data_IF_463636463143
#
_entry.id   IF_463636463143
#
_cell.length_a   1.000
_cell.length_b   1.000
_cell.length_c   1.000
_cell.angle_alpha   90.00
_cell.angle_beta   90.00
_cell.angle_gamma   90.00
#
_symmetry.space_group_name_H-M   'P 1'
#
loop_
_entity.id
_entity.type
_entity.pdbx_description
1 polymer ?
#
# COMPACT_ATOMS: atom_id res chain seq x y z
N UNK A 1 18.23 30.42 -1.62
CA UNK A 1 16.79 31.12 -0.98
C UNK A 1 16.72 30.89 0.17
N UNK A 2 15.79 32.28 1.00
CA UNK A 2 15.16 31.82 2.50
C UNK A 2 14.43 30.18 2.64
N UNK A 3 15.00 29.73 3.71
CA UNK A 3 14.34 28.45 3.56
C UNK A 3 12.63 28.97 4.20
N UNK A 4 11.43 27.77 3.57
CA UNK A 4 10.77 27.47 3.11
C UNK A 4 10.23 27.09 4.60
N UNK A 5 8.34 27.40 5.18
CA UNK A 5 7.72 26.24 6.22
C UNK A 5 7.83 24.74 5.80
N UNK A 6 7.44 23.98 6.82
CA UNK A 6 7.36 22.42 6.31
C UNK A 6 5.91 22.48 5.51
N UNK A 7 4.95 23.13 5.90
CA UNK A 7 3.58 23.19 4.98
C UNK A 7 4.06 23.81 4.20
N UNK A 8 4.11 24.68 3.38
CA UNK A 8 4.51 24.73 2.68
C UNK A 8 5.51 24.19 1.57
N UNK A 9 6.78 23.16 1.70
CA UNK A 9 7.28 22.42 1.20
C UNK A 9 6.68 21.36 0.88
N UNK A 10 5.59 20.84 2.04
CA UNK A 10 4.68 19.76 1.43
C UNK A 10 3.65 20.37 0.28
N UNK A 11 3.29 21.06 0.11
CA UNK A 11 2.23 22.19 -0.85
C UNK A 11 3.30 21.49 -3.03
N UNK A 12 4.55 22.39 -2.08
CA UNK A 12 5.15 22.16 -3.36
C UNK A 12 5.67 20.69 -3.54
N UNK A 13 5.67 19.91 -2.74
CA UNK A 13 5.68 18.13 -3.34
C UNK A 13 4.56 17.79 -3.96
N UNK A 14 3.49 17.92 -3.28
CA UNK A 14 1.91 17.67 -3.69
C UNK A 14 1.57 18.23 -5.17
N UNK A 15 2.41 19.63 -5.60
CA UNK A 15 2.24 19.96 -6.66
C UNK A 15 3.28 19.43 -7.83
N UNK A 16 4.49 19.25 -7.47
CA UNK A 16 5.42 18.61 -8.08
C UNK A 16 5.24 16.96 -8.52
N UNK A 17 4.44 16.49 -8.15
CA UNK A 17 4.17 15.08 -8.71
C UNK A 17 2.65 15.10 -9.12
N UNK A 18 2.50 15.32 -10.59
CA UNK A 18 1.31 15.30 -11.07
C UNK A 18 0.94 13.78 -11.63
N UNK A 19 1.55 13.03 -12.02
CA UNK A 19 1.19 11.91 -12.63
C UNK A 19 1.63 10.64 -11.87
N UNK A 20 0.70 9.49 -11.56
CA UNK A 20 0.77 8.73 -11.08
C UNK A 20 1.98 7.66 -11.86
N UNK A 21 2.65 6.87 -11.10
CA UNK A 21 3.81 5.98 -11.59
C UNK A 21 3.34 5.17 -12.60
N UNK A 22 4.42 4.58 -12.86
CA UNK A 22 4.54 3.58 -14.13
C UNK A 22 3.42 2.07 -14.19
N UNK A 23 3.13 1.61 -14.59
CA UNK A 23 2.03 0.39 -14.69
C UNK A 23 2.87 -0.27 -15.51
N UNK A 24 2.45 -1.97 -14.56
CA UNK A 24 3.14 -3.14 -15.46
C UNK A 24 2.08 -4.09 -15.19
N UNK A 25 1.91 -5.35 -15.96
CA UNK A 25 1.12 -6.32 -15.78
C UNK A 25 1.63 -7.80 -15.18
N UNK A 26 1.11 -8.24 -13.47
CA UNK A 26 1.18 -9.09 -12.61
C UNK A 26 0.59 -10.01 -12.69
N UNK A 27 1.24 -11.48 -12.75
CA UNK A 27 0.65 -12.29 -12.94
C UNK A 27 -0.04 -12.37 -11.00
N UNK A 28 -1.54 -12.85 -11.18
CA UNK A 28 -2.35 -13.21 -9.88
C UNK A 28 -1.63 -13.84 -8.37
N UNK A 29 -0.70 -14.78 -9.26
CA UNK A 29 0.01 -15.01 -7.81
C UNK A 29 0.83 -14.19 -6.86
N UNK A 30 1.46 -12.92 -7.79
CA UNK A 30 2.37 -12.11 -7.43
C UNK A 30 1.50 -11.27 -6.96
N UNK A 31 0.34 -10.90 -7.39
CA UNK A 31 -0.09 -9.27 -7.11
C UNK A 31 -0.47 -8.90 -6.02
N UNK A 32 -1.09 -10.08 -5.10
CA UNK A 32 -1.16 -9.38 -3.74
C UNK A 32 -0.10 -8.10 -3.15
N UNK A 33 -0.56 -7.11 -2.57
CA UNK A 33 0.04 -5.99 -1.53
C UNK A 33 -0.40 -4.83 -2.97
N UNK A 34 -0.11 -5.25 -4.05
CA UNK A 34 0.04 -3.70 -5.12
C UNK A 34 -1.55 -3.50 -5.30
N UNK A 35 -1.28 -2.05 -6.16
CA UNK A 35 -2.28 -1.39 -6.12
C UNK A 35 -2.84 -1.44 -7.67
N UNK A 36 -4.25 -1.43 -7.85
CA UNK A 36 -4.88 -1.61 -9.00
C UNK A 36 -4.64 -0.04 -9.95
N UNK A 37 -4.57 -0.74 -11.22
CA UNK A 37 -3.77 1.02 -12.09
C UNK A 37 -5.44 0.87 -13.08
N UNK A 38 -6.20 0.24 -12.65
CA UNK A 38 -7.23 0.01 -13.42
C UNK A 38 -8.52 -0.43 -13.16
N UNK A 39 -10.12 -0.39 -13.80
CA UNK A 39 -11.18 -0.54 -12.94
C UNK A 39 -11.28 -2.66 -13.15
N UNK A 40 -11.49 -3.38 -12.38
CA UNK A 40 -12.30 -4.62 -12.44
C UNK A 40 -13.41 -4.93 -12.90
N UNK A 41 -14.20 -4.73 -14.26
CA UNK A 41 -15.12 -4.69 -14.72
C UNK A 41 -16.11 -6.19 -14.69
N UNK A 42 -16.93 -6.28 -14.38
CA UNK A 42 -17.73 -7.81 -14.83
C UNK A 42 -17.71 -7.86 -16.24
N UNK A 43 -17.41 -9.07 -16.84
CA UNK A 43 -17.79 -9.09 -18.32
C UNK A 43 -18.92 -9.76 -18.73
N UNK A 44 -19.66 -10.74 -17.94
CA UNK A 44 -20.89 -11.65 -17.55
C UNK A 44 -21.41 -11.34 -16.38
N UNK A 45 -23.11 -11.92 -16.09
CA UNK A 45 -23.18 -12.12 -14.74
C UNK A 45 -22.41 -13.48 -14.27
N UNK A 46 -22.85 -13.09 -12.89
CA UNK A 46 -22.60 -14.78 -12.62
C UNK A 46 -23.77 -14.89 -10.64
N UNK A 47 -24.01 -15.53 -11.16
CA UNK A 47 -24.43 -16.72 -12.06
C UNK A 47 -24.47 -16.71 -13.83
N UNK A 48 -24.43 -16.99 -14.88
CA UNK A 48 -24.96 -16.80 -15.82
C UNK A 48 -26.26 -17.18 -16.30
N UNK A 49 -26.19 -18.06 -15.43
CA UNK A 49 -27.63 -18.94 -15.38
C UNK A 49 -27.75 -19.15 -13.99
N UNK A 50 -29.35 -19.51 -13.56
CA UNK A 50 -30.04 -19.66 -12.78
C UNK A 50 -29.18 -21.05 -11.60
N UNK A 51 -28.69 -21.18 -10.67
CA UNK A 51 -28.01 -22.10 -9.94
C UNK A 51 -28.93 -22.64 -8.32
N UNK A 52 -28.87 -23.90 -8.27
CA UNK A 52 -29.05 -24.67 -6.75
C UNK A 52 -28.36 -23.88 -5.42
N UNK A 53 -29.36 -23.03 -4.69
CA UNK A 53 -28.33 -22.62 -3.95
C UNK A 53 -28.07 -23.77 -2.26
N UNK A 54 -28.88 -25.06 -3.03
CA UNK A 54 -28.56 -26.26 -1.80
C UNK A 54 -29.02 -27.34 -1.94
N UNK A 55 -28.20 -28.51 -1.72
CA UNK A 55 -29.12 -29.87 -2.21
C UNK A 55 -30.43 -29.67 -2.31
N UNK A 56 -31.10 -30.88 -3.22
CA UNK A 56 -32.61 -30.49 -3.49
C UNK A 56 -32.98 -30.91 -4.53
N UNK A 57 -34.33 -30.87 -4.84
CA UNK A 57 -35.36 -31.18 -5.85
C UNK A 57 -35.77 -29.89 -6.66
N UNK A 58 -35.52 -29.69 -8.03
CA UNK A 58 -35.89 -28.84 -9.04
C UNK A 58 -37.02 -29.16 -9.37
N UNK A 59 -38.38 -28.48 -9.61
CA UNK A 59 -39.66 -28.35 -10.03
C UNK A 59 -40.45 -27.15 -10.96
N UNK A 60 -41.18 -27.75 -11.17
CA UNK A 60 -42.52 -26.60 -11.27
C UNK A 60 -43.12 -26.28 -9.87
N UNK A 61 -42.93 -24.96 -9.80
CA UNK A 61 -43.94 -24.37 -8.25
C UNK A 61 -45.25 -24.97 -8.34
N UNK A 62 -45.87 -25.21 -9.15
CA UNK A 62 -47.19 -25.43 -9.06
C UNK A 62 -47.44 -26.92 -9.14
N UNK A 63 -46.13 -27.51 -8.95
CA UNK A 63 -46.17 -29.32 -9.64
C UNK A 63 -46.11 -29.18 -7.82
N UNK A 64 -45.73 -28.95 -6.66
CA UNK A 64 -45.47 -28.90 -5.34
C UNK A 64 -47.15 -29.21 -4.77
N UNK A 65 -48.41 -28.78 -5.33
CA UNK A 65 -49.34 -29.32 -4.83
C UNK A 65 -49.92 -30.43 -5.44
N UNK A 66 -49.34 -31.43 -5.95
CA UNK A 66 -49.39 -32.76 -6.38
C UNK A 66 -48.94 -33.44 -5.36
N UNK A 67 -48.28 -32.65 -4.37
CA UNK A 67 -47.60 -33.91 -3.43
C UNK A 67 -46.86 -34.93 -3.67
N UNK A 68 -46.87 -35.50 -4.82
CA UNK A 68 -45.87 -36.65 -5.09
C UNK A 68 -45.32 -36.31 -6.77
N UNK A 69 -43.95 -36.18 -7.09
CA UNK A 69 -43.32 -35.80 -8.16
C UNK A 69 -42.52 -37.17 -9.10
N UNK A 70 -42.27 -36.84 -9.94
CA UNK A 70 -41.43 -38.10 -10.61
C UNK A 70 -40.01 -37.82 -11.07
N UNK A 71 -39.13 -38.40 -10.27
CA UNK A 71 -37.67 -37.94 -10.64
C UNK A 71 -37.01 -38.42 -12.18
N UNK A 72 -36.49 -37.60 -12.59
CA UNK A 72 -36.16 -37.66 -14.08
C UNK A 72 -34.89 -38.58 -14.57
N UNK A 73 -34.24 -37.70 -13.19
CA UNK A 73 -32.44 -37.92 -12.78
C UNK A 73 -32.04 -37.38 -11.84
N UNK A 74 -30.42 -37.31 -11.59
CA UNK A 74 -29.72 -36.24 -10.96
C UNK A 74 -29.24 -35.43 -12.03
N UNK A 75 -28.76 -34.28 -11.26
CA UNK A 75 -27.85 -33.26 -11.97
C UNK A 75 -26.46 -32.72 -11.13
N UNK A 76 -25.21 -33.30 -11.28
CA UNK A 76 -24.67 -32.92 -10.49
C UNK A 76 -24.01 -31.72 -11.09
N UNK A 77 -23.41 -30.76 -10.02
CA UNK A 77 -22.46 -29.55 -10.25
C UNK A 77 -21.37 -29.74 -11.21
N UNK A 78 -21.71 -28.96 -12.31
CA UNK A 78 -20.37 -28.99 -13.86
C UNK A 78 -21.10 -30.06 -14.87
N UNK A 79 -22.63 -30.58 -14.84
CA UNK A 79 -23.01 -31.09 -15.65
C UNK A 79 -23.92 -30.07 -16.39
N UNK A 80 -24.54 -30.25 -17.49
CA UNK A 80 -25.68 -30.02 -18.30
C UNK A 80 -27.04 -30.51 -18.54
N UNK A 81 -28.32 -30.07 -17.91
CA UNK A 81 -29.22 -31.49 -18.09
C UNK A 81 -30.47 -30.21 -19.69
N UNK A 82 -30.02 -30.82 -20.73
CA UNK A 82 -30.75 -30.32 -21.52
C UNK A 82 -32.11 -30.60 -21.47
N UNK A 83 -32.71 -31.85 -20.89
CA UNK A 83 -34.01 -31.94 -21.17
C UNK A 83 -34.96 -30.80 -20.11
N UNK A 84 -36.41 -30.52 -20.89
CA UNK A 84 -37.12 -29.70 -20.17
C UNK A 84 -37.18 -30.59 -19.33
N UNK A 85 -37.89 -30.13 -17.80
CA UNK A 85 -38.77 -30.38 -16.77
C UNK A 85 -40.38 -29.94 -17.00
N UNK A 86 -41.29 -31.50 -17.13
CA UNK A 86 -42.29 -31.08 -17.14
C UNK A 86 -43.13 -31.07 -16.21
N UNK A 87 -44.47 -30.82 -16.62
CA UNK A 87 -45.16 -30.52 -15.20
C UNK A 87 -45.33 -32.77 -14.25
N UNK A 88 -45.47 -33.01 -13.43
CA UNK A 88 -45.54 -33.85 -12.51
C UNK A 88 -44.02 -34.12 -12.36
N UNK A 89 -43.15 -33.90 -13.00
CA UNK A 89 -41.89 -34.41 -12.86
C UNK A 89 -40.49 -33.18 -12.23
N UNK A 90 -39.21 -33.69 -11.50
CA UNK A 90 -38.84 -33.17 -11.07
C UNK A 90 -37.01 -33.93 -11.73
N UNK A 91 -36.01 -32.81 -11.12
CA UNK A 91 -34.95 -33.54 -11.41
C UNK A 91 -33.68 -33.41 -9.75
N UNK A 92 -32.85 -33.84 -9.36
CA UNK A 92 -32.20 -33.69 -7.83
C UNK A 92 -31.17 -33.19 -8.59
N UNK A 93 -31.00 -32.61 -7.69
CA UNK A 93 -29.89 -31.39 -7.87
C UNK A 93 -29.33 -31.33 -6.41
N UNK A 94 -27.73 -30.86 -6.86
CA UNK A 94 -26.59 -30.17 -5.49
C UNK A 94 -26.35 -28.62 -5.86
N UNK A 95 -25.91 -28.39 -4.74
CA UNK A 95 -25.44 -26.82 -4.21
C UNK A 95 -24.20 -26.26 -5.62
N UNK A 96 -24.70 -25.08 -6.72
CA UNK A 96 -24.17 -25.17 -7.55
C UNK A 96 -24.70 -25.56 -8.79
N UNK A 97 -25.77 -26.48 -8.87
CA UNK A 97 -26.21 -27.29 -10.27
C UNK A 97 -26.72 -26.22 -10.89
N UNK A 98 -26.85 -26.48 -12.42
CA UNK A 98 -27.73 -25.48 -13.03
C UNK A 98 -29.42 -25.91 -12.81
N UNK A 99 -29.83 -25.37 -12.79
CA UNK A 99 -31.87 -25.23 -12.74
C UNK A 99 -32.05 -25.87 -14.40
N UNK A 100 -32.53 -27.11 -14.27
CA UNK A 100 -33.25 -27.42 -15.37
C UNK A 100 -34.08 -26.56 -15.93
N UNK A 101 -34.40 -26.45 -17.56
CA UNK A 101 -34.96 -25.91 -18.23
C UNK A 101 -36.85 -26.47 -17.53
N UNK A 102 -37.60 -25.33 -17.60
CA UNK A 102 -38.73 -25.30 -16.95
C UNK A 102 -39.30 -25.84 -15.27
N UNK A 103 -38.07 -25.44 -15.21
CA UNK A 103 -37.85 -25.42 -13.26
C UNK A 103 -37.99 -23.84 -13.07
N UNK A 104 -38.74 -23.69 -11.54
CA UNK A 104 -38.54 -22.57 -10.93
C UNK A 104 -38.30 -22.38 -9.34
N UNK A 105 -38.34 -23.50 -9.19
CA UNK A 105 -38.63 -24.05 -7.81
C UNK A 105 -37.49 -24.66 -7.31
N UNK A 106 -37.10 -24.72 -6.07
CA UNK A 106 -35.96 -26.14 -5.30
C UNK A 106 -36.45 -26.29 -4.32
N UNK A 107 -37.01 -27.68 -3.85
CA UNK A 107 -37.55 -27.96 -2.12
C UNK A 107 -36.18 -28.97 -2.33
N UNK A 108 -35.58 -28.77 -0.54
CA UNK A 108 -34.88 -29.31 0.16
C UNK A 108 -34.83 -30.62 0.13
N UNK A 109 -34.08 -31.17 0.22
CA UNK A 109 -33.91 -32.50 0.45
C UNK A 109 -34.39 -33.19 2.09
N UNK A 110 -34.27 -32.30 2.70
CA UNK A 110 -34.96 -32.62 4.15
C UNK A 110 -36.52 -32.30 4.08
N UNK A 111 -37.16 -31.82 3.08
CA UNK A 111 -38.90 -31.41 2.81
C UNK A 111 -39.34 -32.77 2.10
N UNK A 112 -38.86 -33.59 1.71
CA UNK A 112 -39.17 -34.23 0.95
C UNK A 112 -38.75 -35.75 1.19
N UNK A 113 -40.04 -37.45 1.03
CA UNK A 113 -39.20 -38.74 0.81
C UNK A 113 -39.34 -38.96 -0.12
N UNK A 114 -38.12 -39.88 -0.06
CA UNK A 114 -37.56 -40.66 -1.72
C UNK A 114 -38.23 -41.99 -1.21
N UNK A 115 -39.54 -42.01 -2.80
CA UNK A 115 -40.19 -43.61 -2.54
C UNK A 115 -39.87 -44.24 -4.14
N UNK A 116 -39.05 -44.82 -4.08
CA UNK A 116 -38.46 -45.29 -5.98
C UNK A 116 -38.06 -43.93 -6.30
N UNK A 117 -38.69 -44.31 -7.82
CA UNK A 117 -38.68 -42.66 -9.07
C UNK A 117 -39.34 -41.48 -8.63
N UNK A 118 -40.21 -41.62 -7.62
CA UNK A 118 -40.96 -40.40 -7.22
C UNK A 118 -40.28 -39.82 -5.58
N UNK A 119 -40.23 -38.13 -5.72
CA UNK A 119 -40.79 -37.88 -4.18
C UNK A 119 -41.73 -37.55 -3.62
N UNK A 120 -42.15 -37.67 -2.36
CA UNK A 120 -43.09 -37.06 -1.57
C UNK A 120 -42.61 -35.72 -0.65
N UNK A 121 -43.57 -34.87 -0.89
CA UNK A 121 -43.43 -33.60 -0.39
C UNK A 121 -43.66 -33.67 0.80
N UNK A 122 -43.15 -33.22 1.99
CA UNK A 122 -43.78 -33.41 3.21
C UNK A 122 -44.32 -32.10 3.38
N UNK A 123 -43.56 -31.19 3.12
CA UNK A 123 -43.20 -29.39 3.19
C UNK A 123 -43.12 -28.82 2.00
N UNK A 124 -44.33 -28.21 1.76
CA UNK A 124 -44.27 -27.14 0.33
C UNK A 124 -42.88 -26.16 0.31
N UNK A 125 -42.43 -25.03 -0.19
CA UNK A 125 -41.81 -23.79 -0.49
C UNK A 125 -42.42 -22.93 -1.45
N UNK A 126 -42.01 -21.84 -0.83
CA UNK A 126 -42.63 -20.32 -2.07
C UNK A 126 -42.16 -21.00 -2.89
N UNK A 127 -42.82 -20.41 -4.57
CA UNK A 127 -42.40 -20.26 -5.50
C UNK A 127 -40.66 -19.90 -5.66
N UNK A 128 -39.23 -20.20 -6.31
CA UNK A 128 -38.85 -19.74 -6.81
C UNK A 128 -37.53 -19.97 -5.32
N UNK A 129 -37.91 -20.55 -4.36
CA UNK A 129 -37.05 -20.82 -3.36
C UNK A 129 -35.99 -21.28 -3.80
N UNK A 130 -34.90 -21.33 -2.82
CA UNK A 130 -33.36 -21.41 -3.21
C UNK A 130 -33.00 -21.98 -4.65
N UNK A 131 -33.32 -20.88 -5.06
CA UNK A 131 -32.80 -20.67 -6.50
C UNK A 131 -32.05 -19.48 -6.91
N UNK A 132 -30.48 -19.30 -6.68
CA UNK A 132 -29.86 -18.05 -7.06
C UNK A 132 -30.18 -17.74 -8.48
N UNK A 133 -30.85 -16.72 -8.69
CA UNK A 133 -31.14 -15.01 -9.99
C UNK A 133 -29.74 -15.52 -10.81
N UNK A 134 -29.94 -15.27 -11.93
CA UNK A 134 -28.92 -14.74 -12.61
C UNK A 134 -28.10 -13.20 -11.78
N UNK A 135 -27.20 -13.01 -11.86
CA UNK A 135 -26.43 -11.62 -11.44
C UNK A 135 -26.48 -11.56 -10.05
N UNK A 136 -26.92 -12.73 -9.34
CA UNK A 136 -27.02 -12.78 -7.81
C UNK A 136 -25.43 -12.20 -7.31
N UNK A 137 -24.57 -12.58 -7.67
CA UNK A 137 -22.90 -12.58 -7.26
C UNK A 137 -22.69 -10.81 -7.91
N UNK A 138 -22.83 -10.86 -9.38
CA UNK A 138 -22.07 -9.69 -9.78
C UNK A 138 -22.82 -9.29 -11.10
N UNK A 139 -23.56 -8.25 -11.55
CA UNK A 139 -23.91 -8.20 -13.15
C UNK A 139 -22.93 -7.51 -14.56
N UNK A 140 -22.81 -8.06 -15.27
CA UNK A 140 -22.15 -7.78 -16.79
C UNK A 140 -22.19 -5.88 -16.35
N UNK A 141 -20.89 -5.70 -16.64
CA UNK A 141 -21.04 -3.78 -16.65
C UNK A 141 -20.48 -3.22 -15.02
N UNK A 142 -20.65 -4.25 -14.28
CA UNK A 142 -20.35 -4.09 -12.76
C UNK A 142 -18.98 -3.63 -12.58
N UNK A 143 -18.39 -2.76 -11.84
CA UNK A 143 -17.27 -1.90 -11.27
C UNK A 143 -16.79 -2.88 -10.13
N UNK A 144 -16.46 -4.10 -9.91
CA UNK A 144 -16.11 -4.81 -8.72
C UNK A 144 -15.21 -4.60 -8.23
N UNK A 145 -14.06 -4.08 -8.26
CA UNK A 145 -12.88 -3.65 -7.84
C UNK A 145 -12.02 -2.13 -8.98
N UNK A 146 -12.33 -1.17 -7.60
CA UNK A 146 -12.17 0.30 -8.61
C UNK A 146 -10.16 0.02 -8.33
N UNK A 147 -9.96 1.08 -9.36
CA UNK A 147 -8.65 1.51 -9.55
C UNK A 147 -8.07 2.23 -8.35
N UNK A 148 -6.78 1.73 -7.83
CA UNK A 148 -6.60 2.50 -6.85
C UNK A 148 -6.69 1.90 -5.45
N UNK A 149 -7.55 0.27 -5.54
CA UNK A 149 -7.63 -0.35 -5.03
C UNK A 149 -6.49 -1.00 -4.51
N UNK A 150 -5.90 -1.67 -3.17
CA UNK A 150 -5.05 -2.14 -2.55
C UNK A 150 -5.15 -3.77 -3.04
N UNK A 151 -4.76 -4.42 -3.48
CA UNK A 151 -4.98 -5.76 -3.78
C UNK A 151 -4.68 -7.09 -2.37
N UNK A 152 -5.69 -7.20 -1.65
CA UNK A 152 -5.79 -8.04 -0.33
C UNK A 152 -6.29 -9.54 -0.87
N UNK A 153 -6.26 -10.67 -0.34
CA UNK A 153 -7.00 -11.93 0.07
C UNK A 153 -8.02 -11.57 -1.07
N UNK A 154 -9.08 -11.18 -0.48
CA UNK A 154 -10.57 -11.34 -1.31
C UNK A 154 -10.61 -10.37 -2.42
N UNK A 155 -9.90 -9.79 -3.08
CA UNK A 155 -9.31 -8.77 -4.23
C UNK A 155 -9.17 -10.05 -5.06
N UNK A 156 -7.61 -10.80 -4.94
CA UNK A 156 -7.03 -11.91 -5.48
C UNK A 156 -8.35 -12.92 -5.71
N UNK A 157 -9.37 -13.26 -4.79
CA UNK A 157 -10.29 -14.13 -4.66
C UNK A 157 -11.03 -14.04 -5.85
N UNK A 158 -11.50 -13.01 -6.46
CA UNK A 158 -12.57 -12.10 -7.29
C UNK A 158 -11.61 -12.31 -8.48
N UNK A 159 -10.85 -11.45 -8.73
CA UNK A 159 -9.86 -11.52 -10.28
C UNK A 159 -9.74 -13.15 -10.25
N UNK A 160 -9.04 -14.00 -9.36
CA UNK A 160 -9.00 -15.96 -9.98
C UNK A 160 -10.69 -15.84 -10.44
N UNK A 161 -11.88 -15.79 -9.24
CA UNK A 161 -12.96 -16.15 -10.10
C UNK A 161 -13.63 -15.82 -11.46
N UNK A 162 -12.86 -14.71 -12.07
CA UNK A 162 -13.49 -13.68 -13.14
C UNK A 162 -12.22 -14.49 -14.63
N UNK A 163 -11.04 -15.47 -13.90
CA UNK A 163 -10.22 -16.01 -14.47
C UNK A 163 -9.61 -15.05 -15.31
N UNK A 164 -8.84 -14.41 -14.45
CA UNK A 164 -8.11 -13.24 -15.11
C UNK A 164 -6.53 -13.46 -14.62
N UNK A 165 -5.94 -13.88 -15.44
CA UNK A 165 -4.55 -14.39 -14.85
C UNK A 165 -3.30 -13.23 -14.42
N UNK A 166 -3.46 -12.09 -15.30
CA UNK A 166 -2.90 -10.78 -14.74
C UNK A 166 -3.68 -10.28 -14.76
N UNK A 167 -3.03 -8.69 -13.74
CA UNK A 167 -3.72 -7.68 -13.63
C UNK A 167 -2.79 -6.79 -14.07
N UNK A 168 -3.40 -5.60 -14.35
CA UNK A 168 -2.27 -4.18 -14.56
C UNK A 168 -2.90 -3.03 -13.23
N UNK A 169 -1.27 -3.27 -12.67
CA UNK A 169 -0.97 -2.38 -10.86
C UNK A 169 0.01 -1.20 -11.07
N UNK A 170 -0.54 -0.46 -10.50
CA UNK A 170 1.37 0.06 -10.26
C UNK A 170 2.45 -0.63 -10.25
N UNK A 171 3.75 -0.12 -10.81
CA UNK A 171 4.86 -0.99 -10.58
C UNK A 171 5.47 -0.07 -9.50
N UNK A 172 6.35 -1.42 -8.75
CA UNK A 172 7.47 -0.12 -8.10
C UNK A 172 8.45 0.81 -8.08
N UNK A 173 8.28 2.11 -7.56
CA UNK A 173 9.56 2.86 -8.50
C UNK A 173 10.91 2.07 -7.82
N UNK A 174 11.97 2.84 -8.69
CA UNK A 174 13.18 2.35 -8.61
C UNK A 174 13.61 3.77 -7.39
N UNK A 175 14.79 3.35 -6.00
CA UNK A 175 15.08 4.46 -5.76
C UNK A 175 17.02 3.81 -5.84
N UNK A 176 17.63 4.60 -5.86
CA UNK A 176 18.95 4.77 -6.24
C UNK A 176 19.37 5.23 -5.05
N UNK A 177 20.22 4.73 -4.22
CA UNK A 177 20.98 5.38 -2.74
C UNK A 177 21.99 5.56 -2.63
N UNK A 178 22.45 6.87 -2.56
CA UNK A 178 23.89 7.28 -2.86
C UNK A 178 24.68 8.09 -1.46
N UNK A 179 25.42 7.41 -0.92
CA UNK A 179 26.15 8.69 0.60
C UNK A 179 27.52 8.44 -0.21
N UNK A 180 28.04 9.82 0.26
CA UNK A 180 29.22 10.58 -0.17
C UNK A 180 30.05 10.92 1.49
N UNK A 181 31.26 11.17 1.40
CA UNK A 181 32.30 11.42 2.17
C UNK A 181 33.83 10.75 2.30
N UNK A 182 34.49 11.37 2.71
CA UNK A 182 35.91 10.67 2.62
C UNK A 182 36.15 9.69 4.05
N UNK A 183 35.49 10.27 4.94
CA UNK A 183 35.25 9.98 6.17
C UNK A 183 34.26 8.73 6.36
N UNK A 184 33.61 8.03 5.38
CA UNK A 184 32.32 7.52 5.07
C UNK A 184 33.28 5.92 4.95
N UNK A 185 33.04 4.61 5.65
CA UNK A 185 33.60 3.36 5.21
C UNK A 185 32.42 2.70 4.99
N UNK A 186 32.44 1.37 4.19
CA UNK A 186 31.78 0.22 3.62
C UNK A 186 31.36 -0.35 5.33
N UNK A 187 30.25 -1.05 5.47
CA UNK A 187 29.80 -2.29 6.56
C UNK A 187 30.72 -3.12 6.63
N UNK A 188 31.67 -3.36 7.33
CA UNK A 188 32.49 -4.80 7.36
C UNK A 188 34.38 -4.04 7.13
N UNK A 189 34.12 -2.49 6.79
CA UNK A 189 35.37 -2.54 6.51
C UNK A 189 36.58 -1.93 7.64
N UNK A 190 37.77 -2.47 7.72
CA UNK A 190 38.86 -2.25 9.12
C UNK A 190 38.99 -0.19 8.88
N UNK A 191 38.61 -0.17 10.13
CA UNK A 191 39.13 1.14 10.32
C UNK A 191 40.24 1.56 10.34
N UNK A 192 40.77 2.59 9.11
CA UNK A 192 41.81 3.27 8.97
C UNK A 192 43.09 4.00 10.08
N UNK A 193 41.40 4.97 10.75
CA UNK A 193 42.12 6.33 11.45
C UNK A 193 40.58 6.33 12.19
N UNK A 194 40.77 7.26 13.26
CA UNK A 194 39.73 7.59 14.15
C UNK A 194 38.70 8.16 13.96
N UNK A 195 38.88 9.09 12.80
CA UNK A 195 37.75 10.27 12.12
C UNK A 195 36.86 9.52 11.00
N UNK A 196 37.36 7.99 11.05
CA UNK A 196 36.43 7.27 9.65
C UNK A 196 35.52 7.00 10.66
N UNK A 197 33.72 6.55 9.78
CA UNK A 197 32.77 6.11 10.30
C UNK A 197 32.05 5.35 9.15
N UNK A 198 30.80 4.25 9.68
CA UNK A 198 30.51 3.56 9.00
C UNK A 198 29.21 4.13 8.34
N UNK A 199 29.10 3.88 7.03
CA UNK A 199 27.61 4.12 6.38
C UNK A 199 26.32 3.61 6.87
N UNK A 200 25.82 4.24 8.19
CA UNK A 200 24.27 3.84 8.40
C UNK A 200 23.13 4.41 7.43
N UNK A 201 23.59 5.33 6.76
CA UNK A 201 22.57 5.76 5.92
C UNK A 201 21.93 5.23 4.67
N UNK A 202 22.95 4.05 4.07
CA UNK A 202 22.89 3.55 2.93
C UNK A 202 21.77 2.35 2.97
N UNK A 203 21.77 1.49 4.78
CA UNK A 203 21.34 1.14 4.85
C UNK A 203 19.64 0.87 5.47
N UNK A 204 20.12 2.16 6.46
CA UNK A 204 18.73 2.48 6.57
C UNK A 204 17.78 3.38 5.54
N UNK A 205 18.18 4.10 4.77
CA UNK A 205 16.98 4.39 3.54
C UNK A 205 17.13 3.28 2.41
N UNK A 206 17.83 1.83 2.09
CA UNK A 206 17.53 1.20 1.51
C UNK A 206 16.38 0.21 2.52
N UNK A 207 16.42 -0.01 3.64
CA UNK A 207 15.08 -0.42 4.52
C UNK A 207 14.00 -0.02 4.08
N UNK A 208 13.85 1.83 4.68
CA UNK A 208 12.94 2.82 4.42
C UNK A 208 11.76 2.36 2.89
N UNK A 209 12.90 2.67 2.03
CA UNK A 209 12.60 2.25 0.31
C UNK A 209 11.95 1.22 0.45
N UNK A 210 12.43 -0.12 0.67
CA UNK A 210 11.90 -1.37 0.65
C UNK A 210 11.00 -1.27 1.11
N UNK A 211 10.35 -1.31 2.61
CA UNK A 211 8.92 -1.10 3.54
C UNK A 211 7.84 0.07 2.55
N UNK A 212 8.40 0.50 1.97
CA UNK A 212 7.50 1.82 1.07
C UNK A 212 7.42 0.83 0.05
N UNK A 213 7.98 -0.10 -0.43
CA UNK A 213 7.54 -1.26 -1.14
C UNK A 213 8.47 -0.74 -2.62
N UNK A 214 9.26 0.29 -2.61
CA UNK A 214 10.18 0.45 -3.79
C UNK A 214 11.05 -0.68 -3.95
N UNK A 215 11.87 -0.86 -5.43
CA UNK A 215 12.62 -1.73 -5.71
C UNK A 215 14.39 -1.03 -5.55
N UNK A 216 14.98 -1.20 -4.53
CA UNK A 216 16.46 -0.22 -4.35
C UNK A 216 17.62 -0.36 -5.00
N UNK A 217 18.48 0.36 -5.65
CA UNK A 217 19.70 0.47 -5.96
C UNK A 217 20.59 1.12 -5.00
N UNK A 218 21.34 0.33 -4.15
CA UNK A 218 22.69 0.71 -3.04
C UNK A 218 23.79 0.96 -3.85
N UNK A 219 24.31 2.10 -4.17
CA UNK A 219 25.40 2.50 -4.91
C UNK A 219 26.50 2.70 -4.27
N UNK A 220 27.39 1.81 -4.80
CA UNK A 220 29.12 2.10 -4.12
C UNK A 220 28.99 3.39 -3.22
N UNK A 221 29.99 3.81 -2.12
CA UNK A 221 30.46 5.07 -1.73
C UNK A 221 31.20 5.90 -2.36
N UNK A 222 30.54 7.21 -2.50
CA UNK A 222 31.70 7.96 -3.70
C UNK A 222 32.41 8.58 -3.21
N UNK A 223 33.65 9.16 -3.63
CA UNK A 223 34.48 9.14 -3.49
C UNK A 223 34.29 10.92 -3.20
N UNK A 224 35.41 11.57 -2.34
CA UNK A 224 34.71 13.40 -1.99
C UNK A 224 35.39 13.97 -3.65
N UNK A 225 35.27 13.62 -4.72
CA UNK A 225 35.57 13.99 -5.84
C UNK A 225 34.08 14.47 -7.02
N UNK A 226 34.47 15.20 -7.58
CA UNK A 226 33.29 16.25 -8.64
C UNK A 226 33.14 14.98 -9.64
N UNK A 227 34.34 14.77 -10.35
CA UNK A 227 33.52 13.43 -11.93
C UNK A 227 33.10 12.63 -10.84
N UNK A 228 33.60 11.84 -10.15
CA UNK A 228 33.37 10.49 -9.60
C UNK A 228 31.88 10.94 -9.02
N UNK A 229 31.65 11.61 -8.40
CA UNK A 229 30.01 11.72 -8.10
C UNK A 229 29.11 11.94 -9.08
N UNK A 230 29.61 13.30 -10.02
CA UNK A 230 28.96 13.10 -11.25
C UNK A 230 28.44 11.95 -11.81
N UNK A 231 29.66 11.03 -12.08
CA UNK A 231 29.43 9.54 -13.12
C UNK A 231 28.53 8.84 -12.41
N UNK A 232 28.62 8.18 -11.03
CA UNK A 232 27.51 7.99 -10.47
C UNK A 232 26.15 8.30 -10.20
N UNK A 233 25.84 9.57 -9.81
CA UNK A 233 24.85 10.13 -10.28
C UNK A 233 23.90 10.02 -11.35
N UNK A 234 24.32 10.18 -12.42
CA UNK A 234 24.42 9.93 -13.86
C UNK A 234 24.01 8.53 -14.28
N UNK A 235 24.65 7.24 -13.96
CA UNK A 235 24.48 6.32 -14.15
C UNK A 235 23.26 6.24 -12.80
N UNK A 236 22.97 6.35 -12.00
CA UNK A 236 21.47 6.49 -10.96
C UNK A 236 21.00 6.65 -11.23
N UNK A 237 20.75 7.84 -12.54
CA UNK A 237 19.26 8.69 -12.68
C UNK A 237 19.07 7.76 -13.46
N UNK A 238 20.14 6.89 -14.72
CA UNK A 238 19.59 5.77 -15.53
C UNK A 238 18.94 5.03 -15.32
N UNK A 239 19.11 4.41 -14.38
CA UNK A 239 18.36 3.12 -13.74
C UNK A 239 17.40 3.06 -12.59
N UNK A 240 17.21 4.40 -12.19
CA UNK A 240 16.44 4.62 -10.96
C UNK A 240 14.97 6.18 -11.18
N UNK A 241 14.12 6.01 -10.77
CA UNK A 241 12.91 6.87 -10.57
C UNK A 241 13.02 7.94 -9.52
N UNK A 242 13.97 7.54 -8.40
CA UNK A 242 14.63 8.45 -7.53
C UNK A 242 16.03 8.39 -6.91
N UNK A 243 16.45 9.48 -7.35
CA UNK A 243 18.16 9.33 -6.38
C UNK A 243 18.39 10.01 -4.84
N UNK A 244 18.45 9.23 -4.02
CA UNK A 244 18.09 9.61 -2.98
C UNK A 244 19.70 9.89 -2.31
N UNK A 245 20.39 10.98 -1.69
CA UNK A 245 21.72 11.27 -1.55
C UNK A 245 22.09 11.35 -0.02
N UNK A 246 22.98 10.84 0.48
CA UNK A 246 23.70 11.53 1.90
C UNK A 246 25.06 12.23 1.98
N UNK A 247 25.18 13.28 2.81
CA UNK A 247 26.54 13.74 2.43
C UNK A 247 27.01 14.60 1.62
N UNK A 248 27.32 15.79 1.99
CA UNK A 248 27.80 17.30 0.58
C UNK A 248 26.76 18.30 0.45
N UNK A 249 25.64 17.83 1.66
CA UNK A 249 24.13 18.70 1.36
C UNK A 249 24.42 20.09 2.51
N UNK A 250 25.73 19.80 3.51
CA UNK A 250 25.41 21.18 4.26
C UNK A 250 26.08 22.33 3.60
N UNK A 251 26.29 23.67 4.30
CA UNK A 251 26.97 24.98 3.40
C UNK A 251 28.24 24.70 3.78
N UNK A 252 28.96 24.48 2.81
CA UNK A 252 30.12 24.45 2.86
C UNK A 252 31.05 24.06 1.72
N UNK A 253 32.42 23.81 1.39
CA UNK A 253 33.39 24.70 0.41
C UNK A 253 33.66 22.90 -0.59
N UNK A 254 32.68 22.21 -0.26
CA UNK A 254 32.23 20.42 -0.90
C UNK A 254 31.07 20.07 -1.41
N UNK A 255 30.54 21.32 -1.91
CA UNK A 255 28.79 21.04 -2.29
C UNK A 255 28.99 20.44 -4.03
N UNK A 256 30.03 19.62 -4.08
CA UNK A 256 29.71 19.03 -5.46
C UNK A 256 28.72 18.32 -6.08
N UNK A 257 27.61 17.90 -5.38
CA UNK A 257 26.02 17.82 -5.72
C UNK A 257 25.40 19.18 -6.27
N UNK A 258 25.36 20.17 -5.55
CA UNK A 258 24.87 21.38 -5.88
C UNK A 258 25.37 22.19 -7.67
N UNK A 259 26.70 22.05 -7.33
CA UNK A 259 27.63 22.21 -8.66
C UNK A 259 27.01 21.17 -9.76
N UNK A 260 27.25 20.05 -9.73
CA UNK A 260 26.57 18.83 -11.01
C UNK A 260 25.21 19.03 -11.05
N UNK A 261 23.94 19.52 -10.07
CA UNK A 261 22.94 19.76 -10.33
C UNK A 261 22.58 20.90 -11.53
N UNK A 262 23.75 22.14 -11.31
CA UNK A 262 23.56 23.33 -12.01
C UNK A 262 24.09 22.66 -13.13
N UNK A 263 24.46 21.77 -13.85
CA UNK A 263 25.11 21.61 -15.10
C UNK A 263 23.66 20.76 -15.28
N UNK A 264 22.85 19.89 -15.32
CA UNK A 264 21.72 19.54 -15.50
C UNK A 264 20.30 20.17 -15.66
N UNK A 265 20.07 19.81 -16.82
CA UNK A 265 18.03 20.71 -16.40
C UNK A 265 17.70 20.62 -15.66
N UNK A 266 17.48 20.93 -14.54
CA UNK A 266 16.90 21.05 -13.04
C UNK A 266 15.83 21.93 -12.84
N UNK A 267 14.90 21.58 -12.39
CA UNK A 267 13.81 22.39 -11.87
C UNK A 267 14.00 22.34 -10.03
N UNK A 268 14.52 23.18 -9.80
CA UNK A 268 14.50 23.11 -7.94
C UNK A 268 13.55 23.42 -7.17
N UNK A 269 13.13 22.58 -6.45
CA UNK A 269 11.72 22.14 -5.80
C UNK A 269 12.05 23.06 -4.15
N UNK A 270 13.17 22.22 -3.50
CA UNK A 270 13.28 22.99 -2.02
C UNK A 270 14.45 22.90 -2.36
N UNK A 271 14.92 23.82 -1.30
CA UNK A 271 16.35 24.57 -1.14
C UNK A 271 15.90 24.85 0.37
N UNK A 272 15.91 23.75 1.32
CA UNK A 272 15.93 24.27 2.84
C UNK A 272 14.55 24.57 3.50
N UNK A 273 14.00 23.93 4.16
CA UNK A 273 13.25 23.82 5.35
C UNK A 273 13.46 24.12 7.05
N UNK A 274 12.55 25.00 7.45
CA UNK A 274 12.47 25.60 8.54
C UNK A 274 11.74 24.07 9.71
N UNK A 275 12.49 23.08 9.75
CA UNK A 275 12.09 21.70 10.25
C UNK A 275 13.53 21.20 11.20
N UNK A 276 13.38 20.73 11.89
CA UNK A 276 13.91 20.06 12.87
C UNK A 276 13.69 18.41 13.01
N UNK A 277 14.47 17.30 13.10
CA UNK A 277 15.95 17.19 12.21
C UNK A 277 15.55 17.46 10.33
N UNK A 278 16.49 18.38 10.02
CA UNK A 278 16.75 18.16 8.41
C UNK A 278 16.43 19.47 7.87
N UNK A 279 17.25 20.67 8.18
CA UNK A 279 16.41 21.74 7.71
C UNK A 279 17.21 22.05 6.37
N UNK A 280 18.12 21.15 5.88
CA UNK A 280 19.18 21.58 5.02
C UNK A 280 18.99 20.31 3.96
N UNK A 281 17.40 19.76 3.92
CA UNK A 281 17.44 19.36 2.83
C UNK A 281 16.80 19.58 1.46
N UNK A 282 17.63 19.59 0.34
CA UNK A 282 17.31 19.80 -1.14
C UNK A 282 16.82 18.90 -1.64
N UNK A 283 15.28 19.38 -2.63
CA UNK A 283 14.47 18.74 -3.67
C UNK A 283 14.73 19.35 -5.20
N UNK A 284 15.18 18.50 -5.89
CA UNK A 284 15.21 18.55 -7.16
C UNK A 284 14.51 18.02 -8.09
N UNK A 285 14.27 17.96 -9.55
CA UNK A 285 13.34 17.49 -10.69
C UNK A 285 14.67 17.26 -11.54
N UNK A 286 14.12 16.49 -12.39
CA UNK A 286 15.07 16.43 -13.73
C UNK A 286 14.68 15.10 -14.09
N UNK A 287 13.99 15.61 -16.07
CA UNK A 287 13.73 14.61 -16.54
C UNK A 287 12.86 13.85 -15.86
N UNK A 288 11.38 14.25 -15.37
CA UNK A 288 10.94 13.41 -14.67
C UNK A 288 10.96 12.23 -13.28
N UNK A 289 11.96 12.47 -13.07
CA UNK A 289 12.43 11.95 -12.13
C UNK A 289 12.99 12.71 -10.89
N UNK A 290 13.08 12.58 -9.44
CA UNK A 290 13.50 13.23 -8.16
C UNK A 290 14.87 13.55 -7.50
N UNK A 291 15.42 13.67 -7.32
CA UNK A 291 16.76 13.91 -6.65
C UNK A 291 16.54 14.37 -4.93
N UNK A 292 16.56 13.61 -3.94
CA UNK A 292 16.32 13.86 -2.66
C UNK A 292 17.79 14.04 -1.91
N UNK A 293 18.40 15.29 -1.96
CA UNK A 293 19.83 15.47 -0.47
C UNK A 293 19.47 15.61 0.31
N UNK A 294 19.32 14.55 1.54
CA UNK A 294 18.91 13.86 2.75
C UNK A 294 20.50 14.84 3.49
N UNK A 295 19.98 15.25 5.13
CA UNK A 295 21.20 15.37 5.52
C UNK A 295 22.32 14.09 5.93
N UNK A 296 23.51 14.33 6.71
CA UNK A 296 24.18 13.46 6.51
C UNK A 296 24.13 12.10 7.59
N UNK A 297 23.37 12.95 8.99
CA UNK A 297 23.04 12.01 10.05
C UNK A 297 22.08 11.50 9.75
N UNK A 298 21.88 9.79 9.97
CA UNK A 298 21.55 8.68 9.90
C UNK A 298 19.84 9.11 10.83
N UNK A 299 19.76 9.98 11.81
CA UNK A 299 18.68 9.64 12.02
C UNK A 299 17.83 11.41 11.69
N UNK A 300 18.40 12.10 11.14
CA UNK A 300 18.03 13.22 10.48
C UNK A 300 17.53 12.75 8.51
N UNK A 301 18.33 11.67 8.11
CA UNK A 301 18.22 10.76 6.57
C UNK A 301 16.86 10.45 7.23
N UNK A 302 16.58 9.63 7.98
CA UNK A 302 15.60 8.43 8.42
C UNK A 302 14.38 9.10 7.95
N UNK A 303 14.39 10.57 9.17
CA UNK A 303 12.88 11.61 9.10
C UNK A 303 12.79 12.47 8.12
N UNK A 304 13.92 12.92 7.75
CA UNK A 304 13.90 13.07 6.02
C UNK A 304 13.04 12.51 5.06
N UNK A 305 14.07 11.25 4.83
CA UNK A 305 13.23 10.32 3.91
C UNK A 305 11.55 10.02 4.05
N UNK A 306 11.32 9.97 5.35
CA UNK A 306 10.02 9.68 5.59
C UNK A 306 9.03 10.92 5.56
N UNK A 307 9.44 11.82 5.62
CA UNK A 307 8.63 13.10 5.52
C UNK A 307 8.56 13.55 3.52
N UNK A 308 9.47 13.15 2.82
CA UNK A 308 9.95 13.39 1.69
C UNK A 308 9.31 12.55 0.42
N UNK A 309 10.64 11.55 0.99
CA UNK A 309 10.71 10.60 -0.19
C UNK A 309 9.48 9.31 0.13
N UNK A 310 8.98 9.16 1.14
CA UNK A 310 8.15 7.69 1.63
C UNK A 310 6.49 8.31 1.14
N UNK A 311 6.17 9.57 0.87
CA UNK A 311 5.69 9.75 0.16
C UNK A 311 5.14 9.29 -1.50
N UNK A 312 6.49 10.20 -2.09
CA UNK A 312 6.55 10.16 -3.15
C UNK A 312 6.48 8.72 -3.68
N UNK A 313 7.05 7.92 -2.73
CA UNK A 313 7.06 6.24 -3.63
C UNK A 313 5.67 6.02 -2.79
N UNK A 314 5.00 6.30 -2.22
CA UNK A 314 3.09 5.88 -1.95
C UNK A 314 2.70 5.97 -3.50
N UNK A 315 2.69 7.99 -3.73
CA UNK A 315 1.47 7.98 -4.62
C UNK A 315 2.35 7.24 -5.73
N UNK A 316 4.04 6.99 -5.59
CA UNK A 316 4.49 6.21 -6.94
C UNK A 316 3.19 4.92 -7.81
N UNK A 317 2.89 4.23 -6.46
CA UNK A 317 2.65 3.11 -6.03
C UNK A 317 0.76 3.16 -6.16
N UNK A 318 0.48 4.04 -6.49
CA UNK A 318 -0.86 4.23 -6.41
C UNK A 318 -1.67 4.86 -5.47
N UNK A 319 -1.00 4.65 -4.32
CA UNK A 319 -1.46 5.50 -2.80
C UNK A 319 -1.61 7.43 -3.30
N UNK A 320 -2.12 7.75 -1.88
CA UNK A 320 -2.17 9.17 -2.11
C UNK A 320 -1.11 10.38 -1.24
N UNK A 321 -0.24 9.15 -0.67
CA UNK A 321 1.03 9.73 -0.17
C UNK A 321 0.60 10.29 1.24
N UNK A 322 -0.54 10.44 1.57
CA UNK A 322 -0.50 10.78 3.04
C UNK A 322 0.23 10.06 3.93
N UNK A 323 0.93 10.50 5.27
CA UNK A 323 1.86 10.20 5.83
C UNK A 323 0.52 9.37 6.75
N UNK A 324 1.25 8.22 7.77
CA UNK A 324 0.35 7.61 9.19
C UNK A 324 0.09 8.57 10.28
N UNK A 325 -0.82 9.83 10.26
CA UNK A 325 -0.67 10.45 11.46
C UNK A 325 -2.01 9.82 12.70
N UNK A 326 -1.83 9.62 13.56
CA UNK A 326 -2.43 9.62 14.55
C UNK A 326 -2.17 10.09 15.49
N UNK A 327 -3.32 10.92 16.02
CA UNK A 327 -3.51 11.42 17.38
C UNK A 327 -3.94 10.97 18.35
N UNK A 328 -2.77 11.09 19.29
CA UNK A 328 -2.75 10.59 20.97
C UNK A 328 -2.45 11.92 21.97
N UNK A 329 -2.56 11.01 22.94
CA UNK A 329 -2.14 11.42 24.32
C UNK A 329 -0.72 11.75 24.79
N UNK A 330 -0.31 12.85 25.36
CA UNK A 330 0.93 13.37 25.68
C UNK A 330 1.13 13.24 27.48
N UNK A 331 2.21 11.72 27.48
CA UNK A 331 2.00 11.30 28.98
C UNK A 331 2.87 12.53 30.09
N UNK A 332 3.61 13.03 29.79
CA UNK A 332 4.79 13.80 29.86
C UNK A 332 4.96 15.54 29.89
N UNK A 333 5.30 16.45 30.26
CA UNK A 333 5.18 17.84 29.96
C UNK A 333 6.33 17.66 28.41
N UNK A 334 6.25 18.18 27.44
CA UNK A 334 7.36 18.33 26.54
C UNK A 334 7.95 19.90 26.47
N UNK A 335 8.91 19.99 26.19
CA UNK A 335 9.76 21.32 26.09
C UNK A 335 10.07 21.16 25.10
N UNK A 336 9.40 22.34 23.83
CA UNK A 336 10.19 22.90 23.14
C UNK A 336 11.12 23.39 22.26
N UNK A 337 12.43 22.91 21.35
CA UNK A 337 13.74 22.56 21.82
C UNK A 337 14.17 23.50 20.21
N UNK A 338 13.15 24.41 19.85
CA UNK A 338 13.80 24.99 18.62
C UNK A 338 12.67 25.79 18.11
N UNK A 339 12.40 27.08 17.54
CA UNK A 339 11.61 28.04 16.54
C UNK A 339 11.36 27.60 15.18
N UNK A 340 11.40 25.99 15.30
CA UNK A 340 11.06 24.82 13.65
C UNK A 340 9.76 24.19 13.84
N UNK A 341 8.98 23.80 12.97
CA UNK A 341 8.34 22.52 13.41
C UNK A 341 9.30 21.33 13.09
N UNK A 342 9.08 20.51 14.26
CA UNK A 342 10.00 19.12 14.94
C UNK A 342 9.11 18.08 15.11
N UNK A 343 10.14 17.21 14.69
CA UNK A 343 9.74 15.38 14.45
C UNK A 343 10.83 14.81 15.05
N UNK A 344 10.00 14.78 16.40
CA UNK A 344 10.73 14.09 17.53
C UNK A 344 10.54 12.48 17.68
N UNK A 345 11.53 11.93 18.09
CA UNK A 345 11.42 9.97 17.97
C UNK A 345 10.93 9.81 19.14
N UNK A 346 9.84 9.38 19.31
CA UNK A 346 8.74 9.27 20.17
C UNK A 346 8.63 7.76 20.82
N UNK A 347 7.56 7.64 22.18
CA UNK A 347 7.46 5.83 21.81
C UNK A 347 5.68 6.11 21.78
N UNK A 348 5.54 5.29 20.74
CA UNK A 348 3.61 5.61 20.55
C UNK A 348 2.91 4.02 20.74
N UNK A 349 2.08 3.74 21.91
CA UNK A 349 1.64 2.68 22.21
C UNK A 349 -0.05 3.30 22.02
N UNK A 350 -1.03 1.86 22.06
CA UNK A 350 -2.20 1.86 22.11
C UNK A 350 -2.84 1.29 22.91
N UNK A 351 -3.61 2.16 24.15
CA UNK A 351 -3.98 1.29 25.03
C UNK A 351 -5.15 1.87 25.33
N UNK A 352 -6.45 1.11 25.74
CA UNK A 352 -7.82 1.82 26.39
C UNK A 352 -8.38 2.15 25.26
N UNK A 353 -8.33 2.01 24.15
CA UNK A 353 -9.01 2.92 22.73
C UNK A 353 -8.02 3.98 22.40
N UNK A 354 -7.37 4.65 22.83
CA UNK A 354 -6.31 5.68 22.74
C UNK A 354 -5.24 5.65 22.28
N UNK A 355 -4.40 6.16 21.28
CA UNK A 355 -2.95 6.37 21.45
C UNK A 355 -2.70 7.32 22.37
N UNK A 356 -1.39 6.81 23.26
CA UNK A 356 -0.49 7.23 24.38
C UNK A 356 1.13 7.49 23.69
N UNK A 357 1.72 8.97 24.00
CA UNK A 357 3.27 9.05 23.48
C UNK A 357 3.74 9.70 24.44
N UNK A 358 5.15 9.35 24.63
CA UNK A 358 5.99 9.64 25.83
C UNK A 358 7.44 9.76 25.04
N UNK A 359 8.65 10.67 25.82
CA UNK A 359 9.83 10.28 25.29
C UNK A 359 10.72 9.43 26.33
N UNK A 360 10.26 8.54 27.45
CA UNK A 360 11.05 7.95 27.97
C UNK A 360 12.26 6.84 27.32
N UNK A 361 13.31 7.17 28.02
CA UNK A 361 14.61 6.58 27.52
C UNK A 361 15.33 7.00 25.85
N UNK A 362 14.14 7.67 25.36
CA UNK A 362 14.70 7.69 24.43
C UNK A 362 16.09 9.20 24.70
N UNK A 363 17.11 9.39 23.65
CA UNK A 363 18.03 10.29 24.33
C UNK A 363 18.01 11.39 24.04
N UNK A 364 18.44 12.78 24.54
CA UNK A 364 18.61 13.66 24.07
C UNK A 364 19.78 13.86 23.64
N UNK A 365 20.18 14.79 22.67
CA UNK A 365 21.45 15.05 21.83
C UNK A 365 20.86 16.03 20.78
N UNK A 366 22.41 15.24 19.88
CA UNK A 366 22.59 15.44 18.51
C UNK A 366 21.50 14.32 17.70
N UNK A 367 21.35 14.91 16.07
CA UNK A 367 20.67 13.85 15.10
C UNK A 367 21.33 13.04 14.55
N UNK A 368 22.32 12.61 15.39
CA UNK A 368 23.21 11.09 14.97
C UNK A 368 22.56 9.89 15.82
N UNK A 369 21.81 10.28 16.92
CA UNK A 369 21.08 8.96 17.71
C UNK A 369 20.32 8.53 17.23
N UNK A 370 20.71 7.76 16.29
CA UNK A 370 19.69 6.79 15.52
C UNK A 370 18.86 5.63 16.23
N UNK A 371 19.68 5.10 17.89
CA UNK A 371 18.56 4.49 18.49
C UNK A 371 17.60 4.67 19.10
N UNK A 372 17.13 6.11 18.72
CA UNK A 372 15.76 7.01 19.39
C UNK A 372 14.70 5.84 18.68
N UNK A 373 15.18 5.39 17.04
CA UNK A 373 14.20 4.77 16.39
C UNK A 373 13.49 3.36 16.59
N UNK A 374 14.48 3.03 17.61
CA UNK A 374 14.26 1.09 18.37
C UNK A 374 12.80 1.18 19.10
N UNK A 375 12.18 0.45 18.82
CA UNK A 375 11.41 -0.49 19.66
C UNK A 375 10.03 0.50 18.41
N UNK A 376 9.05 0.35 19.55
CA UNK A 376 7.73 0.76 19.13
C UNK A 376 7.45 2.27 19.21
N UNK A 377 8.07 2.82 18.02
CA UNK A 377 8.17 4.57 17.76
C UNK A 377 7.85 5.07 16.83
N UNK A 378 6.89 5.95 16.95
CA UNK A 378 6.28 7.52 16.52
C UNK A 378 7.14 8.56 16.26
N UNK A 379 7.20 9.21 15.30
CA UNK A 379 7.25 10.64 15.20
C UNK A 379 6.28 11.92 15.69
N UNK A 380 6.83 12.46 17.15
CA UNK A 380 6.15 13.78 17.70
C UNK A 380 6.03 14.36 16.74
N UNK A 381 5.02 15.26 16.05
CA UNK A 381 4.98 16.36 15.52
C UNK A 381 4.15 17.47 16.20
N UNK A 382 5.05 18.48 16.16
CA UNK A 382 5.20 19.91 17.30
C UNK A 382 5.24 20.97 15.54
N UNK A 383 4.30 21.15 15.59
CA UNK A 383 4.23 22.73 14.40
C UNK A 383 5.11 23.59 15.11
N UNK A 384 5.66 25.01 14.48
CA UNK A 384 6.40 25.64 14.37
C UNK A 384 6.07 27.32 15.44
N UNK A 385 4.41 27.20 15.25
CA UNK A 385 4.24 27.55 16.43
C UNK A 385 3.34 27.86 17.67
N UNK A 386 3.85 26.57 17.72
CA UNK A 386 3.52 25.80 19.52
C UNK A 386 4.31 26.29 19.76
N UNK A 387 4.27 26.24 21.62
CA UNK A 387 5.08 26.53 22.27
C UNK A 387 5.44 25.19 23.42
N UNK A 388 6.02 25.39 24.62
CA UNK A 388 5.59 24.19 25.57
C UNK A 388 4.43 23.54 25.67
N UNK A 389 4.37 22.70 25.75
CA UNK A 389 3.24 21.38 25.93
C UNK A 389 3.18 20.78 27.48
N UNK A 390 1.76 20.82 28.29
CA UNK A 390 1.50 19.91 29.21
C UNK A 390 1.26 18.60 28.90
N UNK A 391 1.11 17.72 29.89
CA UNK A 391 0.94 16.46 30.20
C UNK A 391 -0.35 16.31 29.95
N UNK A 392 -1.18 15.46 29.10
CA UNK A 392 -2.89 15.46 28.95
C UNK A 392 -2.62 16.21 27.54
N UNK A 393 -1.75 16.85 27.09
CA UNK A 393 -2.07 17.33 25.54
C UNK A 393 -2.21 16.23 24.73
N UNK A 394 -3.06 16.79 23.21
CA UNK A 394 -3.23 15.95 22.49
C UNK A 394 -2.28 16.51 21.63
N UNK A 395 -1.82 15.60 20.83
CA UNK A 395 -0.62 15.86 19.59
C UNK A 395 -0.93 14.86 18.72
N UNK A 396 -0.20 15.27 17.49
CA UNK A 396 -0.39 14.67 15.77
C UNK A 396 1.25 13.56 16.24
N UNK A 397 0.97 12.68 15.66
CA UNK A 397 2.29 11.44 15.56
C UNK A 397 2.36 10.38 14.32
N UNK A 398 3.36 10.83 13.52
CA UNK A 398 3.56 10.22 12.67
C UNK A 398 3.84 8.18 13.14
N UNK A 399 2.71 7.55 12.77
CA UNK A 399 3.23 6.09 13.53
C UNK A 399 3.87 5.36 12.36
N UNK A 400 5.43 5.37 12.69
CA UNK A 400 6.20 4.53 11.70
C UNK A 400 5.73 2.89 11.60
N UNK A 401 4.91 2.38 12.22
CA UNK A 401 4.40 0.99 12.26
C UNK A 401 3.60 0.85 10.64
N UNK A 402 2.92 1.54 10.28
CA UNK A 402 1.75 2.21 9.56
C UNK A 402 2.69 2.47 7.87
N UNK A 403 4.06 2.75 7.77
CA UNK A 403 4.55 2.84 6.92
C UNK A 403 5.28 1.67 5.67
#
# INVERSE_FOLDING_TARGET
MAFISFEESMKIMQRAFTKRGMTQMRFLSDAAGYVLAEDIVAMEDSPAYPTAAMDGYALKCEDQSMGRVRILGDLPAGSINEEEVIGGTCVKTFTGSLMSPGTDTLIPIENVIVEGDEIVIKEEVPCGYSVRPVGENFKKGEVLIPKGTKLGFAQIGVLASLNIPQVKVYAAPRVAVLSTGSEILDVGEPQSNPSQIRSANQFVLEALAKNAGADVLRLPLAKDDRDSIKEVMTEALRGSDILVTTGGVSVGDYDFVKEILQEMETEYLIEGVVLKPGQHIKVVKTGGKFIFSLPGFPYSAAVTFILYVWPLIDRMRGGDGTLPIVRATLEEAYKKRSQKTEFTACNLRYEEGRYLVNLRGKKSGSSAILTNLLGETGLLWIDKEQGDLEAGSEVDVIDLSRL
#
